data_IF_277342141010
#
_entry.id   IF_277342141010
#
_cell.length_a   1.000
_cell.length_b   1.000
_cell.length_c   1.000
_cell.angle_alpha   90.00
_cell.angle_beta   90.00
_cell.angle_gamma   90.00
#
_symmetry.space_group_name_H-M   'P 1'
#
loop_
_entity.id
_entity.type
_entity.pdbx_description
1 polymer ?
#
# COMPACT_ATOMS: atom_id res chain seq x y z
N UNK A 1 -39.30 55.52 -46.23
CA UNK A 1 -39.46 54.88 -45.51
C UNK A 1 -38.21 53.97 -45.12
N UNK A 2 -37.16 54.09 -44.45
CA UNK A 2 -36.02 53.06 -44.56
C UNK A 2 -36.34 52.47 -42.98
N UNK A 3 -35.84 50.74 -42.92
CA UNK A 3 -36.13 49.82 -42.18
C UNK A 3 -34.72 49.87 -41.95
N UNK A 4 -33.77 49.97 -40.22
CA UNK A 4 -33.53 49.36 -40.26
C UNK A 4 -33.26 48.05 -39.56
N UNK A 5 -32.87 47.31 -40.01
CA UNK A 5 -32.61 45.98 -39.05
C UNK A 5 -31.58 45.58 -38.52
N UNK A 6 -31.22 45.72 -37.11
CA UNK A 6 -30.79 45.58 -36.04
C UNK A 6 -30.23 44.15 -36.05
N UNK A 7 -29.55 43.03 -36.43
CA UNK A 7 -28.56 42.50 -35.90
C UNK A 7 -27.94 41.97 -34.46
N UNK A 8 -28.48 41.54 -33.51
CA UNK A 8 -28.27 41.08 -32.06
C UNK A 8 -27.43 39.96 -32.84
N UNK A 9 -25.81 39.97 -32.39
CA UNK A 9 -24.99 38.74 -32.21
C UNK A 9 -25.06 38.73 -30.62
N UNK A 10 -25.17 37.34 -30.98
CA UNK A 10 -25.35 36.23 -29.67
C UNK A 10 -24.17 35.82 -29.35
N UNK A 11 -23.47 36.12 -28.10
CA UNK A 11 -22.49 35.67 -28.34
C UNK A 11 -22.35 34.07 -27.35
N UNK A 12 -22.37 33.42 -27.81
CA UNK A 12 -22.06 31.83 -27.83
C UNK A 12 -21.23 31.65 -26.38
N UNK A 13 -21.10 32.17 -25.03
CA UNK A 13 -19.90 31.66 -24.36
C UNK A 13 -19.93 30.30 -24.13
N UNK A 14 -18.99 29.53 -24.70
CA UNK A 14 -18.82 28.00 -24.36
C UNK A 14 -18.01 27.84 -23.20
N UNK A 15 -18.23 27.72 -22.07
CA UNK A 15 -18.17 27.16 -21.08
C UNK A 15 -17.73 25.45 -21.16
N UNK A 16 -15.86 26.26 -21.68
CA UNK A 16 -15.44 24.56 -21.17
C UNK A 16 -15.37 24.18 -19.67
N UNK A 17 -16.39 23.16 -18.84
CA UNK A 17 -15.72 22.63 -17.86
C UNK A 17 -14.54 21.92 -17.96
N UNK A 18 -13.54 22.74 -17.47
CA UNK A 18 -12.43 21.55 -17.17
C UNK A 18 -12.98 20.66 -16.37
N UNK A 19 -13.60 19.51 -16.69
CA UNK A 19 -14.22 18.25 -15.98
C UNK A 19 -12.78 17.62 -15.33
N UNK A 20 -11.78 17.78 -14.50
CA UNK A 20 -10.65 16.92 -13.80
C UNK A 20 -11.24 15.81 -13.54
N UNK A 21 -10.33 14.17 -14.10
CA UNK A 21 -10.87 13.47 -14.04
C UNK A 21 -10.76 13.03 -12.37
N UNK A 22 -11.67 12.62 -11.76
CA UNK A 22 -11.31 12.20 -10.12
C UNK A 22 -10.53 10.80 -10.27
N UNK A 23 -9.02 11.08 -9.36
CA UNK A 23 -7.97 10.71 -9.18
C UNK A 23 -8.61 9.15 -8.80
N UNK A 24 -7.69 7.95 -9.05
CA UNK A 24 -7.44 6.54 -8.55
C UNK A 24 -7.37 7.10 -7.42
N UNK A 25 -7.87 6.56 -6.00
CA UNK A 25 -7.27 6.70 -5.02
C UNK A 25 -6.34 5.52 -4.38
N UNK A 26 -5.47 5.20 -3.86
CA UNK A 26 -4.29 3.99 -3.90
C UNK A 26 -4.01 4.47 -2.37
N UNK A 27 -4.41 3.38 -1.50
CA UNK A 27 -3.81 3.43 0.16
C UNK A 27 -2.52 1.97 -0.14
N UNK A 28 -1.46 2.54 0.55
CA UNK A 28 -0.42 1.99 1.15
C UNK A 28 -0.52 1.51 2.56
N UNK A 29 -1.31 0.42 2.96
CA UNK A 29 -1.20 -0.12 4.35
C UNK A 29 -0.57 -1.12 4.77
N UNK A 30 0.44 -0.61 5.97
CA UNK A 30 1.77 -1.28 5.98
C UNK A 30 2.40 -1.01 7.21
N UNK A 31 3.78 -1.44 7.54
CA UNK A 31 4.62 -1.44 8.93
C UNK A 31 5.13 0.01 8.45
N UNK A 32 6.17 -0.06 9.09
CA UNK A 32 7.93 0.74 8.72
C UNK A 32 8.14 0.62 7.22
N UNK A 33 8.05 -0.21 7.29
CA UNK A 33 9.14 -0.52 5.35
C UNK A 33 7.97 0.50 4.61
N UNK A 34 6.61 0.38 4.58
CA UNK A 34 5.59 1.51 4.37
C UNK A 34 5.60 2.83 4.71
N UNK A 35 5.73 3.50 6.14
CA UNK A 35 6.12 4.33 6.85
C UNK A 35 7.41 5.11 5.91
N UNK A 36 8.28 3.92 5.42
CA UNK A 36 9.69 4.56 5.10
C UNK A 36 10.47 5.00 5.89
N UNK A 37 10.51 3.87 7.21
CA UNK A 37 11.46 3.79 8.06
C UNK A 37 13.28 4.34 7.44
N UNK A 38 13.72 5.19 8.18
CA UNK A 38 15.17 5.40 7.58
C UNK A 38 15.26 5.91 6.57
N UNK A 39 14.11 6.37 5.98
CA UNK A 39 14.55 6.80 4.46
C UNK A 39 14.53 8.61 4.91
N UNK A 40 15.96 9.19 3.99
CA UNK A 40 16.40 10.15 4.60
C UNK A 40 15.10 11.45 4.15
N UNK A 41 14.73 10.94 3.03
CA UNK A 41 13.53 12.29 2.87
C UNK A 41 12.55 11.23 2.27
N UNK A 42 11.64 11.37 3.20
CA UNK A 42 10.46 10.09 3.10
C UNK A 42 9.21 10.73 2.11
N UNK A 43 9.07 11.92 1.86
CA UNK A 43 8.23 12.95 1.28
C UNK A 43 8.55 12.69 -0.07
N UNK A 44 9.94 12.13 -0.92
CA UNK A 44 10.46 12.31 -2.02
C UNK A 44 10.39 10.97 -2.20
N UNK A 45 11.20 9.66 -1.34
CA UNK A 45 11.85 8.81 -2.10
C UNK A 45 10.90 7.52 -0.67
N UNK A 46 10.10 7.32 -0.16
CA UNK A 46 9.34 6.51 0.51
C UNK A 46 8.98 5.74 -0.90
N UNK A 47 8.19 4.10 -0.56
CA UNK A 47 7.97 3.92 -1.81
C UNK A 47 6.48 3.71 -2.17
N UNK A 48 5.55 4.52 -1.37
CA UNK A 48 4.17 5.25 -1.71
C UNK A 48 4.34 6.25 -2.37
N UNK A 49 5.73 7.38 -2.16
CA UNK A 49 5.69 8.95 -3.03
C UNK A 49 6.36 8.22 -4.08
N UNK A 50 7.41 7.46 -4.23
CA UNK A 50 7.73 6.43 -5.60
C UNK A 50 6.59 6.21 -6.49
N UNK A 51 5.63 5.55 -5.84
CA UNK A 51 4.71 4.69 -6.62
C UNK A 51 3.84 5.55 -7.01
N UNK A 52 3.59 6.33 -6.56
CA UNK A 52 2.28 7.74 -7.14
C UNK A 52 3.36 8.45 -8.43
N UNK A 53 4.43 8.87 -8.20
CA UNK A 53 5.25 9.35 -9.08
C UNK A 53 5.30 8.13 -10.19
N UNK A 54 5.62 6.47 -10.40
CA UNK A 54 5.24 5.83 -11.50
C UNK A 54 4.09 5.84 -11.93
N UNK A 55 2.77 5.88 -11.51
CA UNK A 55 1.44 5.76 -11.84
C UNK A 55 0.98 7.20 -12.57
N UNK A 56 1.18 8.02 -12.18
CA UNK A 56 1.53 9.50 -12.84
C UNK A 56 -0.24 10.15 -12.20
N UNK A 57 -0.39 11.59 -13.38
CA UNK A 57 -1.34 12.20 -12.51
C UNK A 57 -3.01 11.78 -12.44
N UNK A 58 -2.91 10.69 -12.89
CA UNK A 58 -4.20 9.91 -12.66
C UNK A 58 -4.31 8.97 -11.30
N UNK A 59 -3.50 9.00 -10.88
CA UNK A 59 -3.83 8.25 -9.62
C UNK A 59 -3.13 9.22 -8.29
N UNK A 60 -3.55 9.10 -7.06
CA UNK A 60 -3.70 9.59 -5.93
C UNK A 60 -2.97 8.84 -4.88
N UNK A 61 -1.86 8.42 -4.40
CA UNK A 61 -1.46 7.61 -3.41
C UNK A 61 -1.39 8.36 -2.22
N UNK A 62 -1.63 7.09 -1.14
CA UNK A 62 -1.40 7.38 0.33
C UNK A 62 -0.65 6.87 0.94
N UNK A 63 -0.13 6.75 1.82
CA UNK A 63 1.05 6.70 2.59
C UNK A 63 0.32 6.40 4.28
N UNK A 64 -0.22 5.06 4.27
CA UNK A 64 -0.80 4.67 5.54
C UNK A 64 -0.33 3.78 6.35
N UNK A 65 0.76 3.48 5.94
CA UNK A 65 2.01 2.81 6.97
C UNK A 65 2.54 3.61 8.77
N UNK A 66 3.11 2.65 9.22
CA UNK A 66 3.34 2.91 10.53
C UNK A 66 4.33 1.95 11.14
N UNK A 67 5.30 2.14 11.81
CA UNK A 67 6.59 1.84 12.38
C UNK A 67 5.91 0.61 13.38
N UNK A 68 6.48 -0.92 13.13
CA UNK A 68 6.87 -1.62 14.69
C UNK A 68 5.39 -2.14 14.44
N UNK A 69 3.97 -2.06 13.42
CA UNK A 69 2.42 -2.40 13.15
C UNK A 69 2.43 -3.50 13.01
N UNK A 70 1.82 -4.55 13.98
CA UNK A 70 1.34 -6.34 13.44
C UNK A 70 -0.40 -6.05 12.28
N UNK A 71 -0.21 -7.46 12.06
CA UNK A 71 -1.19 -7.21 11.81
C UNK A 71 -2.58 -7.72 12.86
N UNK A 72 -1.51 -8.86 13.66
CA UNK A 72 -2.42 -9.56 14.67
C UNK A 72 -2.78 -8.41 16.16
N UNK A 73 -4.00 -8.51 16.11
CA UNK A 73 -4.91 -7.16 17.08
C UNK A 73 -3.94 -7.89 18.62
N UNK A 74 -3.90 -8.91 19.29
CA UNK A 74 -3.06 -9.35 20.25
C UNK A 74 -1.84 -9.02 20.26
N UNK A 75 -1.22 -8.58 19.42
CA UNK A 75 0.54 -8.55 19.55
C UNK A 75 0.77 -7.38 20.14
N UNK A 76 2.29 -6.89 20.02
CA UNK A 76 2.86 -5.76 21.14
C UNK A 76 2.24 -4.62 20.26
N UNK A 77 2.15 -4.71 19.19
CA UNK A 77 1.76 -3.14 18.84
C UNK A 77 0.47 -2.98 17.27
N UNK A 78 -0.74 -3.34 17.82
CA UNK A 78 -1.71 -3.75 16.36
C UNK A 78 -1.71 -2.54 15.63
N UNK A 79 -1.36 -2.36 14.10
CA UNK A 79 -1.93 -1.68 13.39
C UNK A 79 -3.43 -1.00 13.64
N UNK A 80 -4.64 -1.66 14.20
CA UNK A 80 -5.69 -1.44 14.63
C UNK A 80 -6.03 -0.45 15.48
N UNK A 81 -4.92 0.39 16.41
CA UNK A 81 -5.22 1.06 17.41
C UNK A 81 -4.18 3.00 16.25
N UNK A 82 -4.11 2.50 15.94
CA UNK A 82 -3.00 3.81 14.78
C UNK A 82 -3.92 4.42 14.13
N UNK A 83 -3.70 5.83 14.07
CA UNK A 83 -4.47 6.68 13.23
C UNK A 83 -4.07 6.10 12.32
N UNK A 84 -2.99 5.95 11.65
CA UNK A 84 -2.62 5.46 9.81
C UNK A 84 -4.24 4.40 9.52
N UNK A 85 -4.28 2.93 10.08
CA UNK A 85 -5.05 2.57 10.20
C UNK A 85 -6.93 3.38 9.61
N UNK A 86 -6.76 4.13 10.55
CA UNK A 86 -8.52 5.02 10.59
C UNK A 86 -8.61 5.61 9.03
N UNK A 87 -7.20 6.07 8.99
CA UNK A 87 -6.63 7.26 7.73
C UNK A 87 -6.62 6.25 6.62
N UNK A 88 -6.30 5.27 6.22
CA UNK A 88 -6.88 4.33 5.05
C UNK A 88 -8.00 3.39 5.14
N UNK A 89 -8.83 3.79 6.47
CA UNK A 89 -10.13 3.51 6.06
C UNK A 89 -11.25 4.52 5.47
N UNK A 90 -10.90 5.99 5.99
CA UNK A 90 -11.39 6.77 5.84
C UNK A 90 -10.77 7.04 4.53
N UNK A 91 -10.45 7.05 3.85
CA UNK A 91 -9.90 7.50 2.35
C UNK A 91 -10.70 6.72 1.26
N UNK A 92 -11.20 5.56 1.82
CA UNK A 92 -12.25 4.97 0.87
C UNK A 92 -11.86 5.08 -0.65
N UNK A 93 -10.30 4.32 -0.62
CA UNK A 93 -9.79 4.18 -1.62
C UNK A 93 -10.54 2.92 -2.73
N UNK A 94 -9.74 3.32 -4.11
CA UNK A 94 -10.07 2.11 -5.03
C UNK A 94 -9.50 1.26 -5.15
N UNK A 95 -8.06 1.29 -5.08
CA UNK A 95 -7.27 0.16 -4.84
C UNK A 95 -6.36 0.31 -2.91
N UNK A 96 -6.12 -0.74 -2.38
CA UNK A 96 -5.51 -0.71 -1.20
C UNK A 96 -4.37 -2.13 -1.48
N UNK A 97 -3.21 -1.44 -1.34
CA UNK A 97 -2.09 -2.06 -1.27
C UNK A 97 -1.51 -2.54 0.26
N UNK A 98 -1.53 -3.71 0.50
CA UNK A 98 -1.56 -4.13 2.13
C UNK A 98 -0.30 -4.55 2.09
N UNK A 99 1.24 -4.58 2.91
CA UNK A 99 2.23 -4.64 3.15
C UNK A 99 2.28 -5.32 4.70
N UNK A 100 2.23 -5.98 5.27
CA UNK A 100 2.08 -6.22 6.85
C UNK A 100 2.14 -7.82 7.13
N UNK A 101 3.28 -7.81 8.12
CA UNK A 101 3.36 -9.26 8.61
C UNK A 101 4.72 -9.19 9.21
N UNK A 102 5.50 -8.16 8.79
CA UNK A 102 6.87 -8.36 9.24
C UNK A 102 6.95 -8.51 10.81
N UNK A 103 6.48 -7.54 11.21
CA UNK A 103 6.44 -7.69 13.09
C UNK A 103 6.06 -8.56 13.60
N UNK A 104 5.05 -9.53 12.54
CA UNK A 104 3.95 -10.32 13.07
C UNK A 104 4.92 -11.82 13.71
N UNK A 105 6.53 -11.53 12.98
CA UNK A 105 7.08 -12.88 13.02
C UNK A 105 7.69 -12.12 14.40
N UNK A 106 7.96 -11.83 15.00
CA UNK A 106 8.74 -11.55 16.70
C UNK A 106 8.13 -12.69 17.30
N UNK A 107 8.85 -13.41 18.30
CA UNK A 107 8.66 -14.67 19.28
C UNK A 107 7.45 -14.31 19.68
N UNK A 108 7.18 -13.24 20.72
CA UNK A 108 6.06 -12.47 21.09
C UNK A 108 4.76 -12.37 20.30
N UNK A 109 4.77 -12.70 19.12
CA UNK A 109 3.94 -12.19 18.50
C UNK A 109 2.86 -13.30 17.41
N UNK A 110 4.18 -13.91 17.16
CA UNK A 110 3.48 -14.84 15.99
C UNK A 110 2.69 -15.74 16.42
N UNK A 111 1.59 -16.23 15.72
CA UNK A 111 0.59 -17.07 15.70
C UNK A 111 -0.33 -16.93 14.31
N UNK A 112 -0.35 -18.24 13.70
CA UNK A 112 -0.64 -18.91 12.53
C UNK A 112 -2.11 -18.35 12.33
N UNK A 113 -3.10 -19.17 13.11
CA UNK A 113 -4.77 -19.10 13.32
C UNK A 113 -5.11 -17.52 13.22
N UNK A 114 -5.00 -16.82 14.22
CA UNK A 114 -4.77 -15.28 14.59
C UNK A 114 -4.19 -14.66 13.54
N UNK A 115 -3.15 -14.59 13.21
CA UNK A 115 -2.85 -13.98 12.19
C UNK A 115 -3.70 -13.96 10.65
N UNK A 116 -3.98 -15.00 10.57
CA UNK A 116 -5.11 -15.18 9.65
C UNK A 116 -6.24 -14.75 9.44
N UNK A 117 -6.46 -14.79 10.77
CA UNK A 117 -7.76 -14.53 11.18
C UNK A 117 -8.43 -12.96 11.10
N UNK A 118 -6.76 -11.89 11.82
CA UNK A 118 -7.38 -10.75 11.69
C UNK A 118 -6.48 -10.21 10.51
N UNK A 119 -5.75 -10.93 9.79
CA UNK A 119 -5.67 -10.42 8.57
C UNK A 119 -6.97 -10.35 7.30
N UNK A 120 -7.74 -11.43 7.52
CA UNK A 120 -9.12 -11.54 7.03
C UNK A 120 -9.87 -10.04 7.39
N UNK A 121 -9.86 -10.16 8.62
CA UNK A 121 -10.82 -8.85 9.37
C UNK A 121 -10.25 -7.44 9.25
N UNK A 122 -8.91 -7.72 8.81
CA UNK A 122 -8.38 -6.06 7.88
C UNK A 122 -9.06 -6.11 6.53
N UNK A 123 -8.71 -7.19 5.33
CA UNK A 123 -9.73 -7.15 4.23
C UNK A 123 -11.25 -6.67 4.53
N UNK A 124 -11.84 -7.26 4.90
CA UNK A 124 -13.49 -7.31 5.35
C UNK A 124 -13.73 -5.65 5.77
N UNK A 125 -12.63 -5.24 6.75
CA UNK A 125 -12.78 -3.66 7.39
C UNK A 125 -12.33 -3.03 5.89
N UNK A 126 -11.24 -2.72 5.64
CA UNK A 126 -11.54 -2.31 4.16
C UNK A 126 -12.11 -2.34 3.07
N UNK A 127 -12.89 -3.26 2.82
CA UNK A 127 -14.42 -3.35 1.93
C UNK A 127 -15.34 -2.73 2.26
N UNK A 128 -16.17 -2.24 3.74
CA UNK A 128 -16.97 -2.29 4.37
C UNK A 128 -17.59 -0.70 3.68
N UNK A 129 -16.90 0.14 3.65
CA UNK A 129 -17.10 1.30 3.26
C UNK A 129 -17.56 2.09 1.80
N UNK A 130 -18.78 1.16 1.73
CA UNK A 130 -19.51 1.02 0.46
C UNK A 130 -18.96 0.90 -1.14
N UNK A 131 -17.38 0.95 -1.34
CA UNK A 131 -16.53 0.42 -2.23
C UNK A 131 -16.12 -0.52 -1.84
N UNK A 132 -15.43 -0.95 -3.04
CA UNK A 132 -15.53 -2.46 -3.17
C UNK A 132 -13.84 -2.36 -3.71
N UNK A 133 -12.81 -1.78 -2.84
CA UNK A 133 -11.77 -1.77 -3.12
C UNK A 133 -11.03 -2.80 -4.13
N UNK A 134 -9.71 -2.69 -5.40
CA UNK A 134 -9.18 -3.40 -5.36
C UNK A 134 -8.29 -3.96 -4.70
N UNK A 135 -7.37 -5.13 -4.32
CA UNK A 135 -6.74 -5.13 -2.97
C UNK A 135 -6.10 -6.51 -3.67
N UNK A 136 -4.53 -5.38 -3.02
CA UNK A 136 -3.14 -6.07 -3.44
C UNK A 136 -2.90 -6.81 -2.01
N UNK A 137 -2.17 -8.05 -1.78
CA UNK A 137 -1.45 -8.44 -0.74
C UNK A 137 -0.27 -8.48 -1.13
N UNK A 138 0.76 -7.75 -0.55
CA UNK A 138 2.09 -8.43 -0.78
C UNK A 138 2.40 -9.22 0.35
N UNK A 139 3.68 -10.08 -0.07
CA UNK A 139 4.42 -10.72 0.84
C UNK A 139 5.26 -9.65 1.67
N UNK A 140 5.10 -9.97 2.69
CA UNK A 140 6.84 -9.19 3.29
C UNK A 140 8.30 -9.07 2.90
N UNK A 141 8.90 -8.53 2.77
CA UNK A 141 9.90 -8.30 1.94
C UNK A 141 11.44 -9.18 3.05
N UNK A 142 12.27 -9.44 2.25
CA UNK A 142 13.26 -10.49 3.09
C UNK A 142 13.70 -9.70 4.28
N UNK A 143 14.21 -10.46 5.54
CA UNK A 143 14.89 -10.08 6.64
C UNK A 143 16.31 -10.58 6.38
N UNK A 144 17.30 -9.58 5.95
CA UNK A 144 18.45 -10.14 6.21
C UNK A 144 19.20 -10.48 7.14
N UNK A 145 18.68 -10.10 8.74
CA UNK A 145 18.88 -9.97 10.09
C UNK A 145 17.84 -10.45 10.89
N UNK A 146 18.12 -10.60 11.97
CA UNK A 146 17.18 -10.98 13.19
C UNK A 146 17.18 -9.92 14.29
N UNK A 147 17.10 -8.23 13.39
CA UNK A 147 17.02 -7.14 14.49
C UNK A 147 15.56 -6.96 14.65
N UNK A 148 15.16 -6.51 16.39
CA UNK A 148 14.03 -6.55 16.39
C UNK A 148 13.39 -7.55 16.66
N UNK A 149 13.88 -8.81 16.70
CA UNK A 149 13.21 -10.00 16.73
C UNK A 149 12.42 -10.70 15.45
N UNK A 150 12.36 -10.06 14.67
CA UNK A 150 12.26 -10.35 12.98
C UNK A 150 12.77 -11.24 12.28
N UNK A 151 12.36 -12.27 11.55
CA UNK A 151 12.25 -13.90 11.66
C UNK A 151 12.70 -13.85 9.90
N UNK A 152 13.00 -13.97 9.09
CA UNK A 152 12.66 -14.31 7.61
C UNK A 152 12.63 -15.71 7.57
N UNK A 153 12.54 -16.92 8.42
CA UNK A 153 12.49 -17.82 8.74
C UNK A 153 10.84 -18.36 9.06
N UNK A 154 10.02 -17.32 9.67
CA UNK A 154 8.62 -17.28 10.26
C UNK A 154 8.21 -16.57 8.76
N UNK A 155 8.51 -15.82 8.53
CA UNK A 155 8.57 -15.12 7.03
C UNK A 155 7.89 -16.25 6.15
N UNK A 156 8.94 -16.82 5.38
CA UNK A 156 9.31 -17.92 4.76
C UNK A 156 7.97 -18.93 4.77
N UNK A 157 8.00 -19.41 6.25
CA UNK A 157 7.00 -21.26 6.59
C UNK A 157 6.14 -20.64 7.09
N UNK A 158 5.42 -19.50 7.73
CA UNK A 158 4.46 -18.85 8.27
C UNK A 158 3.45 -18.00 7.38
N UNK A 159 4.12 -16.82 7.23
CA UNK A 159 3.75 -15.66 6.91
C UNK A 159 3.57 -15.96 5.54
N UNK A 160 4.19 -16.26 4.58
CA UNK A 160 3.93 -16.19 3.00
C UNK A 160 3.19 -17.05 2.74
N UNK A 161 2.68 -18.33 3.68
CA UNK A 161 1.69 -19.51 3.23
C UNK A 161 0.30 -18.58 3.56
N UNK A 162 0.18 -18.33 4.84
CA UNK A 162 -0.73 -17.45 5.39
C UNK A 162 -1.72 -16.85 4.66
N UNK A 163 -0.38 -15.44 3.82
CA UNK A 163 -1.05 -14.66 2.86
C UNK A 163 -1.43 -15.23 1.73
N UNK A 164 -0.68 -15.90 1.64
CA UNK A 164 -1.68 -17.18 0.15
C UNK A 164 -2.76 -17.48 0.06
N UNK A 165 -2.72 -18.38 1.26
CA UNK A 165 -4.18 -18.62 1.69
C UNK A 165 -5.28 -18.00 1.29
N UNK A 166 -5.06 -16.59 2.28
CA UNK A 166 -5.94 -15.49 2.50
C UNK A 166 -6.12 -14.85 1.26
N UNK A 167 -5.17 -14.82 0.30
CA UNK A 167 -5.76 -14.28 -1.36
C UNK A 167 -6.38 -15.42 -1.69
N UNK A 168 -5.87 -16.35 -2.23
CA UNK A 168 -6.63 -17.27 -2.47
C UNK A 168 -8.29 -17.66 -2.32
N UNK A 169 -8.38 -17.50 -1.10
CA UNK A 169 -9.75 -17.29 -0.45
C UNK A 169 -10.32 -16.39 -0.82
N UNK A 170 -9.65 -15.09 -0.85
CA UNK A 170 -10.51 -13.71 -1.42
C UNK A 170 -10.57 -13.28 -3.05
N UNK A 171 -9.84 -13.93 -3.78
CA UNK A 171 -9.74 -14.15 -5.21
C UNK A 171 -8.71 -12.40 -5.42
N UNK A 172 -7.87 -12.44 -3.94
CA UNK A 172 -6.74 -11.29 -4.08
C UNK A 172 -5.37 -11.69 -5.19
N UNK A 173 -4.92 -10.40 -5.42
CA UNK A 173 -3.53 -10.33 -6.52
C UNK A 173 -1.99 -10.14 -5.34
N UNK A 174 -1.44 -10.93 -5.34
CA UNK A 174 -0.03 -11.46 -4.56
C UNK A 174 0.97 -11.00 -5.20
N UNK A 175 1.12 -9.65 -4.44
CA UNK A 175 2.64 -9.06 -5.24
C UNK A 175 3.85 -10.00 -4.11
N UNK A 176 4.62 -10.82 -5.10
CA UNK A 176 5.82 -11.16 -4.03
C UNK A 176 6.75 -10.62 -4.07
N UNK A 177 6.99 -9.18 -2.86
CA UNK A 177 8.02 -8.74 -2.55
C UNK A 177 9.12 -9.10 -2.26
N UNK A 178 8.87 -10.92 -1.60
CA UNK A 178 9.96 -11.02 -1.07
C UNK A 178 10.82 -12.24 -1.86
N UNK A 179 10.10 -12.68 -3.00
CA UNK A 179 10.68 -13.72 -3.90
C UNK A 179 11.94 -11.89 -5.12
N UNK A 180 11.01 -10.92 -4.98
CA UNK A 180 11.47 -9.90 -5.75
C UNK A 180 13.02 -9.55 -5.17
N UNK A 181 13.10 -9.82 -4.46
CA UNK A 181 14.16 -9.27 -3.16
C UNK A 181 14.93 -9.55 -2.37
N UNK A 182 14.75 -11.18 -2.73
CA UNK A 182 15.51 -12.22 -2.06
C UNK A 182 17.13 -12.06 -2.22
N UNK A 183 17.54 -11.60 -3.52
CA UNK A 183 19.00 -11.64 -3.93
C UNK A 183 19.44 -10.34 -3.95
N UNK A 184 18.79 -9.59 -3.02
CA UNK A 184 19.35 -7.87 -3.54
C UNK A 184 19.47 -7.32 -1.82
N UNK A 185 20.35 -8.08 -1.09
CA UNK A 185 21.04 -7.51 -0.09
C UNK A 185 21.50 -6.20 0.30
N UNK A 186 21.88 -5.92 -0.92
CA UNK A 186 22.34 -4.45 -1.30
C UNK A 186 21.25 -3.25 -1.29
N UNK A 187 19.81 -3.92 -1.37
CA UNK A 187 18.90 -2.80 -1.74
C UNK A 187 18.22 -2.42 -0.01
N UNK A 188 19.09 -2.85 1.00
CA UNK A 188 18.49 -2.82 2.30
C UNK A 188 19.70 -1.81 3.10
N UNK A 189 19.27 -1.35 4.25
CA UNK A 189 20.27 -0.67 5.05
C UNK A 189 20.75 -1.23 6.07
N UNK A 190 21.91 -0.90 6.73
CA UNK A 190 22.80 -1.99 7.37
C UNK A 190 21.85 -3.11 8.10
N UNK A 191 20.41 -2.53 8.85
CA UNK A 191 19.73 -3.05 9.71
C UNK A 191 19.45 -4.66 9.12
N UNK A 192 19.59 -4.95 7.56
CA UNK A 192 19.13 -5.75 7.31
C UNK A 192 17.94 -6.10 6.74
N UNK A 193 16.66 -4.95 7.59
CA UNK A 193 15.18 -5.16 7.50
C UNK A 193 14.58 -4.30 6.36
N UNK A 194 14.81 -2.98 6.52
CA UNK A 194 14.31 -1.98 5.90
C UNK A 194 15.25 -1.68 5.08
N UNK A 195 14.15 -1.68 3.55
CA UNK A 195 14.82 -0.94 2.43
C UNK A 195 15.51 0.30 2.42
N UNK A 196 16.92 0.58 1.64
CA UNK A 196 16.90 2.34 1.23
C UNK A 196 16.48 2.64 0.04
N UNK A 197 16.28 3.72 -0.12
CA UNK A 197 16.38 4.71 -1.52
C UNK A 197 16.11 3.94 -2.34
N UNK A 198 16.98 3.50 -3.09
CA UNK A 198 17.21 2.26 -4.40
C UNK A 198 16.19 0.65 -4.26
N UNK A 199 15.93 0.55 -2.95
CA UNK A 199 15.26 -0.90 -2.99
C UNK A 199 13.80 -0.49 -2.37
N UNK A 200 13.56 1.18 -2.12
CA UNK A 200 12.14 1.20 -1.96
C UNK A 200 11.71 1.63 -3.50
N UNK A 201 12.82 2.42 -4.01
CA UNK A 201 12.15 2.65 -5.66
C UNK A 201 11.36 1.11 -6.09
N UNK A 202 12.87 -0.06 -6.06
CA UNK A 202 12.47 -0.86 -6.60
C UNK A 202 10.96 -1.84 -5.89
N UNK A 203 10.53 -1.65 -5.04
CA UNK A 203 9.26 -1.84 -4.52
C UNK A 203 8.37 -1.51 -5.18
N UNK A 204 8.44 -0.20 -5.31
CA UNK A 204 7.14 0.75 -5.59
C UNK A 204 7.00 0.40 -7.53
N UNK A 205 8.30 0.25 -8.46
CA UNK A 205 8.08 -0.23 -9.62
C UNK A 205 6.87 -1.86 -9.81
N UNK A 206 7.92 -2.09 -8.87
CA UNK A 206 7.00 -4.03 -8.52
C UNK A 206 5.26 -3.82 -8.51
N UNK A 207 4.96 -3.02 -7.49
CA UNK A 207 3.67 -2.56 -6.93
C UNK A 207 3.01 -2.12 -8.21
N UNK A 208 3.80 -1.00 -8.94
CA UNK A 208 3.04 -0.22 -9.93
C UNK A 208 2.83 -1.05 -11.24
N UNK A 209 3.83 -2.06 -11.87
CA UNK A 209 3.78 -3.65 -12.61
C UNK A 209 2.16 -4.02 -12.17
N UNK A 210 1.85 -4.34 -10.77
CA UNK A 210 0.79 -5.60 -10.15
C UNK A 210 -0.40 -4.48 -10.99
N UNK A 211 -0.21 -3.13 -10.26
CA UNK A 211 -1.75 -2.15 -10.46
C UNK A 211 -2.10 -2.37 -11.83
N UNK A 212 -0.93 -1.66 -12.68
CA UNK A 212 -1.36 -1.46 -14.19
C UNK A 212 -1.67 -2.21 -15.38
N UNK A 213 -1.18 -3.88 -14.56
CA UNK A 213 -1.56 -5.17 -15.12
C UNK A 213 -2.82 -5.79 -15.01
N UNK A 214 -4.11 -5.43 -14.14
CA UNK A 214 -5.13 -5.58 -13.74
C UNK A 214 -6.13 -4.75 -13.67
#
# INVERSE_FOLDING_TARGET
MKHNILFAALAALSLTACGGSEQIKVACVGDSITEGHGIKIQSRDDYPVVLNRILGDGYSVQNCGKSGTTVQKEADYPYWICKEFSNAVALNADIVVIKLGTNDTKPQNWNYDRFKADYQSLIDTLRTNGRNPQIFVCTPAPAFSHGWGINDSVIVAGVIPAVTEIAKANNLTIIDLHKELADKEEYFKVDGIHPDEPGAAYMAEVIAKAIKQN
#
